data_IF_987326002706
#
_entry.id   IF_987326002706
#
_cell.length_a   1.000
_cell.length_b   1.000
_cell.length_c   1.000
_cell.angle_alpha   90.00
_cell.angle_beta   90.00
_cell.angle_gamma   90.00
#
_symmetry.space_group_name_H-M   'P 1'
#
loop_
_entity.id
_entity.type
_entity.pdbx_description
1 polymer ?
#
# COMPACT_ATOMS: atom_id res chain seq x y z
N UNK A 1 25.19 7.42 24.74
CA UNK A 1 25.28 6.59 24.27
C UNK A 1 24.51 6.48 22.56
N UNK A 2 24.89 5.94 21.97
CA UNK A 2 24.26 5.21 20.46
C UNK A 2 23.50 4.13 20.38
N UNK A 3 22.52 3.94 19.85
CA UNK A 3 21.86 2.85 19.25
C UNK A 3 21.74 3.22 18.04
N UNK A 4 22.23 1.70 17.74
CA UNK A 4 22.50 1.69 15.72
C UNK A 4 20.92 1.70 15.22
N UNK A 5 20.59 2.39 14.48
CA UNK A 5 19.21 2.84 13.49
C UNK A 5 19.49 2.30 12.04
N UNK A 6 18.51 1.26 11.68
CA UNK A 6 18.22 0.29 10.26
C UNK A 6 17.54 2.05 9.38
N UNK A 7 18.40 2.37 8.91
CA UNK A 7 18.29 3.72 7.90
C UNK A 7 17.35 3.10 6.99
N UNK A 8 17.29 1.99 6.44
CA UNK A 8 16.16 1.57 5.27
C UNK A 8 15.24 0.74 5.85
N UNK A 9 15.00 0.72 7.16
CA UNK A 9 13.45 0.57 8.31
C UNK A 9 12.95 1.27 8.43
N UNK A 10 13.53 2.65 8.81
CA UNK A 10 13.22 4.02 9.01
C UNK A 10 12.66 4.94 8.01
N UNK A 11 13.38 4.92 6.93
CA UNK A 11 13.01 5.89 5.10
C UNK A 11 11.77 4.84 5.16
N UNK A 12 11.91 3.77 4.88
CA UNK A 12 10.17 2.83 4.18
C UNK A 12 8.88 3.24 5.29
N UNK A 13 9.43 3.02 6.44
CA UNK A 13 8.21 3.43 7.18
C UNK A 13 7.39 4.80 7.18
N UNK A 14 8.57 6.11 7.05
CA UNK A 14 8.39 6.85 7.19
C UNK A 14 7.67 7.17 5.42
N UNK A 15 8.26 6.89 4.73
CA UNK A 15 7.65 7.06 3.15
C UNK A 15 5.78 6.62 3.31
N UNK A 16 6.20 5.62 3.85
CA UNK A 16 4.39 4.81 3.97
C UNK A 16 3.65 5.52 4.61
N UNK A 17 4.01 6.00 5.88
CA UNK A 17 3.13 7.31 6.75
C UNK A 17 2.95 8.40 5.97
N UNK A 18 3.85 8.71 5.15
CA UNK A 18 3.87 9.81 4.26
C UNK A 18 2.78 9.51 3.28
N UNK A 19 2.68 8.76 2.58
CA UNK A 19 1.78 8.10 1.14
C UNK A 19 0.28 8.34 2.05
N UNK A 20 0.38 7.28 3.15
CA UNK A 20 -0.73 6.76 3.31
C UNK A 20 -1.63 7.72 4.25
N UNK A 21 -0.90 9.19 4.66
CA UNK A 21 -1.38 10.08 5.49
C UNK A 21 -2.34 11.01 4.01
N UNK A 22 -1.24 11.37 3.09
CA UNK A 22 -1.27 11.91 1.94
C UNK A 22 -2.79 11.79 0.93
N UNK A 23 -2.90 10.71 1.15
CA UNK A 23 -3.38 9.72 -0.01
C UNK A 23 -5.01 9.51 1.54
N UNK A 24 -4.83 9.19 2.69
CA UNK A 24 -6.44 8.64 3.47
C UNK A 24 -6.04 9.31 4.31
N UNK A 25 -5.35 10.44 4.61
CA UNK A 25 -5.52 11.10 6.51
C UNK A 25 -5.04 10.01 7.40
N UNK A 26 -4.45 8.66 6.89
CA UNK A 26 -4.28 7.36 8.03
C UNK A 26 -2.90 7.42 8.35
N UNK A 27 -2.35 7.25 9.57
CA UNK A 27 -1.45 6.94 9.84
C UNK A 27 -0.79 5.21 9.72
N UNK A 28 -0.54 4.31 8.67
CA UNK A 28 -0.54 3.42 8.48
C UNK A 28 0.74 2.67 9.06
N UNK A 29 1.44 3.18 9.15
CA UNK A 29 2.83 2.65 9.55
C UNK A 29 3.30 2.95 11.06
N UNK A 30 2.16 3.38 12.31
CA UNK A 30 2.53 3.58 13.52
C UNK A 30 1.78 2.22 14.29
N UNK A 31 3.12 1.84 14.97
CA UNK A 31 3.46 0.76 15.64
C UNK A 31 2.17 -0.02 16.64
N UNK A 32 1.13 1.12 17.03
CA UNK A 32 0.03 1.02 17.89
C UNK A 32 -1.10 0.39 17.46
N UNK A 33 -1.30 -0.12 16.24
CA UNK A 33 -2.54 -0.61 15.87
C UNK A 33 -2.61 -1.64 14.51
N UNK A 34 -3.17 -2.58 14.86
CA UNK A 34 -2.70 -4.28 14.14
C UNK A 34 -3.24 -4.31 12.55
N UNK A 35 -3.92 -2.97 12.11
CA UNK A 35 -4.36 -2.79 11.15
C UNK A 35 -2.77 -1.86 9.81
N UNK A 36 -2.29 -1.20 11.06
CA UNK A 36 -1.74 -0.42 10.28
C UNK A 36 -0.22 -1.21 9.68
N UNK A 37 0.33 -2.11 11.19
CA UNK A 37 0.97 -3.08 10.93
C UNK A 37 0.73 -4.07 9.53
N UNK A 38 -0.41 -5.19 9.50
CA UNK A 38 -1.08 -5.22 8.35
C UNK A 38 -1.00 -4.73 7.30
N UNK A 39 -0.88 -3.03 7.23
CA UNK A 39 -0.71 -2.84 5.81
C UNK A 39 0.64 -2.70 5.37
N UNK A 40 1.56 -2.44 6.40
CA UNK A 40 2.96 -2.13 6.16
C UNK A 40 3.86 -3.43 5.76
N UNK A 41 3.37 -4.90 6.32
CA UNK A 41 3.60 -6.22 6.10
C UNK A 41 3.48 -6.48 4.99
N UNK A 42 1.93 -5.93 4.30
CA UNK A 42 1.39 -6.51 2.77
C UNK A 42 2.31 -5.52 1.74
N UNK A 43 2.35 -4.30 1.70
CA UNK A 43 3.50 -3.05 1.04
C UNK A 43 4.92 -3.53 0.91
N UNK A 44 5.70 -4.46 2.07
CA UNK A 44 6.72 -5.06 2.49
C UNK A 44 6.12 -6.33 1.42
N UNK A 45 5.68 -7.38 1.53
CA UNK A 45 5.79 -8.32 0.90
C UNK A 45 5.99 -8.02 -0.92
N UNK A 46 4.98 -6.93 -1.12
CA UNK A 46 4.95 -6.75 -2.71
C UNK A 46 6.11 -6.33 -3.09
N UNK A 47 7.10 -4.92 -2.20
CA UNK A 47 7.96 -4.48 -2.68
C UNK A 47 9.22 -5.85 -3.04
N UNK A 48 9.36 -7.23 -2.13
CA UNK A 48 10.13 -7.92 -1.75
C UNK A 48 9.65 -8.49 -2.98
N UNK A 49 8.73 -8.67 -3.78
CA UNK A 49 8.93 -9.46 -4.57
C UNK A 49 8.75 -8.69 -6.27
N UNK A 50 8.62 -7.88 -6.08
CA UNK A 50 8.52 -6.37 -7.32
C UNK A 50 10.52 -6.50 -7.08
N UNK A 51 10.89 -6.67 -6.33
CA UNK A 51 12.41 -6.03 -5.77
C UNK A 51 13.30 -7.96 -6.60
N UNK A 52 12.33 -8.85 -6.18
CA UNK A 52 13.38 -10.39 -6.62
C UNK A 52 13.46 -9.96 -8.32
N UNK A 53 14.80 -10.79 -8.60
CA UNK A 53 15.13 -10.87 -10.15
C UNK A 53 14.06 -11.70 -10.31
N UNK A 54 13.05 -11.86 -11.62
CA UNK A 54 12.65 -12.61 -11.87
C UNK A 54 13.46 -13.66 -13.23
N UNK A 55 13.36 -14.48 -13.10
CA UNK A 55 13.92 -15.21 -14.16
C UNK A 55 12.85 -15.67 -15.43
N UNK A 56 12.14 -15.50 -15.42
CA UNK A 56 11.23 -15.25 -16.26
C UNK A 56 11.17 -14.08 -17.57
N UNK A 57 11.37 -12.76 -17.33
CA UNK A 57 11.79 -11.51 -17.63
C UNK A 57 13.25 -12.34 -18.11
N UNK A 58 13.98 -12.82 -18.23
CA UNK A 58 15.78 -13.10 -18.59
C UNK A 58 15.40 -14.31 -19.71
N UNK A 59 14.27 -15.25 -19.10
CA UNK A 59 14.25 -16.32 -20.54
C UNK A 59 12.87 -16.67 -20.62
N UNK A 60 12.34 -16.06 -21.95
CA UNK A 60 11.02 -15.95 -22.39
C UNK A 60 10.34 -17.63 -21.94
N UNK A 61 11.00 -18.87 -22.14
CA UNK A 61 10.27 -20.08 -22.03
C UNK A 61 9.66 -20.63 -20.54
N UNK A 62 10.56 -19.57 -19.82
CA UNK A 62 9.45 -19.71 -18.02
C UNK A 62 9.22 -18.84 -18.37
N UNK A 63 7.78 -18.12 -18.45
CA UNK A 63 7.02 -16.87 -18.39
C UNK A 63 6.08 -17.73 -18.36
N UNK A 64 5.57 -18.86 -18.58
CA UNK A 64 4.23 -19.73 -18.53
C UNK A 64 4.49 -20.64 -17.46
N UNK A 65 5.27 -20.72 -16.63
CA UNK A 65 5.69 -21.52 -15.60
C UNK A 65 5.70 -21.16 -14.25
N UNK A 66 5.74 -19.98 -14.21
CA UNK A 66 6.30 -19.01 -13.02
C UNK A 66 7.00 -19.79 -11.78
N UNK A 67 8.35 -19.83 -12.24
CA UNK A 67 8.95 -20.84 -11.52
C UNK A 67 9.59 -20.39 -10.46
N UNK A 68 9.26 -19.46 -9.85
CA UNK A 68 8.96 -18.82 -8.63
C UNK A 68 8.07 -18.08 -7.75
N UNK A 69 6.71 -18.45 -8.34
CA UNK A 69 5.61 -18.54 -7.82
C UNK A 69 5.06 -17.05 -7.53
N UNK A 70 6.23 -15.81 -8.13
CA UNK A 70 5.87 -14.35 -8.38
C UNK A 70 5.36 -13.53 -8.60
N UNK A 71 4.43 -14.06 -9.65
CA UNK A 71 2.99 -13.77 -10.12
C UNK A 71 2.10 -13.94 -9.55
N UNK A 72 1.79 -15.66 -9.06
CA UNK A 72 0.83 -15.84 -8.36
C UNK A 72 0.56 -15.06 -6.58
N UNK A 73 1.86 -15.00 -6.11
CA UNK A 73 1.97 -14.39 -4.72
C UNK A 73 1.51 -12.62 -4.79
N UNK A 74 2.33 -12.29 -6.44
CA UNK A 74 1.95 -10.40 -6.65
C UNK A 74 0.27 -10.52 -6.96
N UNK A 75 -0.35 -11.48 -7.73
CA UNK A 75 -1.78 -11.46 -7.87
C UNK A 75 -2.25 -11.22 -6.67
N UNK A 76 -2.07 -12.40 -5.08
CA UNK A 76 -2.50 -12.60 -4.40
C UNK A 76 -2.46 -11.24 -3.12
N UNK A 77 -1.44 -10.46 -3.19
CA UNK A 77 -1.46 -9.67 -2.69
C UNK A 77 -1.82 -8.15 -3.03
N UNK A 78 -2.18 -7.91 -4.31
CA UNK A 78 -2.49 -6.87 -4.88
C UNK A 78 -4.21 -7.09 -4.27
N UNK A 79 -4.47 -8.01 -4.50
CA UNK A 79 -6.08 -8.44 -4.07
C UNK A 79 -5.98 -7.97 -2.39
N UNK A 80 -5.25 -8.23 -1.80
CA UNK A 80 -5.45 -8.21 -0.57
C UNK A 80 -5.84 -5.80 -0.60
N UNK A 81 -4.78 -5.64 -1.23
CA UNK A 81 -4.58 -4.40 -1.35
C UNK A 81 -5.78 -3.11 -1.30
N UNK A 82 -6.22 -4.08 -2.84
CA UNK A 82 -7.04 -3.64 -3.13
C UNK A 82 -8.55 -3.54 -2.18
N UNK A 83 -8.62 -4.95 -1.48
CA UNK A 83 -9.50 -4.91 0.02
C UNK A 83 -9.39 -3.83 0.60
N UNK A 84 -8.38 -3.72 1.09
CA UNK A 84 -7.32 -2.21 2.40
C UNK A 84 -8.18 -1.22 1.21
N UNK A 85 -7.87 -0.80 0.67
CA UNK A 85 -8.41 0.13 0.00
C UNK A 85 -10.12 0.62 -0.61
N UNK A 86 -10.33 -0.67 -1.18
CA UNK A 86 -11.98 -0.84 -0.78
C UNK A 86 -12.57 -0.50 0.60
N UNK A 87 -12.07 -0.65 1.58
CA UNK A 87 -12.70 -0.50 3.36
C UNK A 87 -12.70 1.13 3.20
N UNK A 88 -11.13 1.49 3.07
CA UNK A 88 -11.13 2.89 3.03
C UNK A 88 -12.16 3.63 2.69
N UNK A 89 -12.46 3.37 0.97
CA UNK A 89 -13.56 4.19 0.10
C UNK A 89 -14.62 4.30 0.66
N UNK A 90 -15.31 2.54 1.28
CA UNK A 90 -16.45 2.82 1.70
C UNK A 90 -16.51 3.37 3.28
N UNK A 91 -15.73 3.56 3.88
CA UNK A 91 -15.69 4.30 5.05
C UNK A 91 -15.91 5.54 4.92
N UNK A 92 -14.96 5.98 3.96
CA UNK A 92 -15.24 7.37 3.64
C UNK A 92 -16.17 7.97 3.38
N UNK A 93 -16.83 7.35 2.09
CA UNK A 93 -18.72 7.20 1.48
C UNK A 93 -19.72 7.37 2.92
N UNK A 94 -19.21 6.54 3.95
CA UNK A 94 -20.20 6.36 4.93
C UNK A 94 -20.07 7.89 5.88
N UNK A 95 -18.73 7.94 6.38
CA UNK A 95 -18.36 8.76 7.23
C UNK A 95 -18.59 10.53 7.06
N UNK A 96 -18.45 10.50 5.36
CA UNK A 96 -18.50 11.64 5.13
C UNK A 96 -16.85 12.10 4.48
N UNK A 97 -16.03 13.12 3.90
CA UNK A 97 -15.37 14.00 3.50
C UNK A 97 -14.36 14.27 4.81
N UNK A 98 -13.23 14.49 4.82
CA UNK A 98 -12.19 14.47 5.68
C UNK A 98 -12.61 15.69 6.04
N UNK A 99 -12.05 16.49 7.33
CA UNK A 99 -12.66 17.25 8.00
C UNK A 99 -11.80 18.55 6.98
N UNK A 100 -12.37 19.91 6.86
CA UNK A 100 -12.02 20.80 6.01
C UNK A 100 -10.60 21.03 6.02
N UNK A 101 -10.20 21.21 6.77
CA UNK A 101 -8.83 21.74 7.38
C UNK A 101 -7.61 20.54 6.67
N UNK A 102 -7.91 18.95 6.59
CA UNK A 102 -7.35 17.59 6.15
C UNK A 102 -7.68 17.38 5.02
N UNK A 103 -8.46 18.14 3.68
CA UNK A 103 -8.89 17.14 2.81
C UNK A 103 -7.82 16.30 2.09
N UNK A 104 -7.96 14.92 1.60
CA UNK A 104 -6.54 14.26 1.20
C UNK A 104 -6.99 13.91 -0.10
N UNK A 105 -6.01 13.40 -0.97
CA UNK A 105 -5.90 12.57 -2.11
C UNK A 105 -7.68 11.79 -2.32
N UNK A 106 -8.02 10.99 -1.60
CA UNK A 106 -9.09 10.33 -1.51
C UNK A 106 -10.66 10.68 -1.65
N UNK A 107 -10.39 11.84 -0.99
CA UNK A 107 -11.44 13.06 -1.26
C UNK A 107 -11.77 13.69 -2.77
N UNK A 108 -10.87 14.61 -2.58
CA UNK A 108 -10.54 14.95 -4.17
C UNK A 108 -10.91 14.15 -5.19
N UNK A 109 -10.23 12.44 -5.23
CA UNK A 109 -10.78 11.88 -6.00
C UNK A 109 -12.58 11.44 -6.11
N UNK A 110 -13.26 11.40 -4.70
CA UNK A 110 -14.39 11.03 -4.47
C UNK A 110 -15.57 12.15 -5.13
N UNK A 111 -14.37 13.59 -4.64
CA UNK A 111 -15.30 14.71 -5.37
C UNK A 111 -15.95 14.44 -7.18
N UNK A 112 -14.40 14.18 -7.70
CA UNK A 112 -14.55 14.13 -9.34
C UNK A 112 -15.05 12.90 -9.54
N UNK A 113 -15.20 11.94 -8.95
CA UNK A 113 -15.97 10.93 -9.81
C UNK A 113 -17.63 11.40 -9.76
N UNK A 114 -18.24 11.85 -8.46
CA UNK A 114 -19.29 12.21 -7.92
C UNK A 114 -19.75 13.51 -9.64
N UNK A 115 -18.71 14.23 -9.87
CA UNK A 115 -19.05 15.21 -11.19
C UNK A 115 -18.97 15.12 -12.13
N UNK A 116 -18.73 13.08 -12.47
CA UNK A 116 -18.92 12.65 -13.68
C UNK A 116 -20.42 11.67 -13.38
N UNK A 117 -20.63 11.86 -12.59
CA UNK A 117 -22.32 11.53 -13.03
C UNK A 117 -23.14 12.25 -12.55
#
# INVERSE_FOLDING_TARGET
TGQPVDIGKAAFTTSLNLLSKLFFSVELAHHTSSKSQEFKDLIWEIMEDIGKPNYSDYFPVLKYVDPSGIRRRLAANFERLIAVFQRMIKQRLADGPSKPDSTDVLDVLLDLYKQKE
#
